data_IF_534966246392
#
_entry.id   IF_534966246392
#
_cell.length_a   1.000
_cell.length_b   1.000
_cell.length_c   1.000
_cell.angle_alpha   90.00
_cell.angle_beta   90.00
_cell.angle_gamma   90.00
#
_symmetry.space_group_name_H-M   'P 1'
#
loop_
_entity.id
_entity.type
_entity.pdbx_description
1 polymer ?
#
# COMPACT_ATOMS: atom_id res chain seq x y z
N UNK A 1 1.23 14.70 19.14
CA UNK A 1 1.61 14.10 17.53
C UNK A 1 0.62 12.89 17.80
N UNK A 2 -0.27 13.03 16.64
CA UNK A 2 -1.69 12.04 17.13
C UNK A 2 -1.14 10.94 16.80
N UNK A 3 -2.25 9.72 17.35
CA UNK A 3 -2.01 8.09 17.33
C UNK A 3 -2.89 7.91 15.92
N UNK A 4 -2.18 7.91 14.88
CA UNK A 4 -2.85 7.60 13.29
C UNK A 4 -3.22 6.03 12.87
N UNK A 5 -3.08 5.08 14.01
CA UNK A 5 -3.26 3.86 13.80
C UNK A 5 -4.79 3.86 14.83
N UNK A 6 -5.89 3.09 13.49
CA UNK A 6 -6.91 3.51 14.08
C UNK A 6 -7.22 1.78 14.44
N UNK A 7 -7.70 1.18 15.27
CA UNK A 7 -8.18 -0.14 15.10
C UNK A 7 -9.89 -0.15 14.71
N UNK A 8 -9.63 -1.33 13.43
CA UNK A 8 -10.81 -1.22 13.07
C UNK A 8 -11.68 -2.78 13.95
N UNK A 9 -10.78 -3.66 14.10
CA UNK A 9 -11.14 -4.49 15.08
C UNK A 9 -9.95 -5.40 15.77
N UNK A 10 -9.78 -6.20 16.52
CA UNK A 10 -8.91 -7.57 17.13
C UNK A 10 -7.57 -7.49 15.98
N UNK A 11 -8.35 -7.91 14.56
CA UNK A 11 -6.88 -7.99 13.90
C UNK A 11 -7.17 -6.72 12.67
N UNK A 12 -8.00 -6.07 12.36
CA UNK A 12 -8.06 -5.35 11.18
C UNK A 12 -7.62 -3.74 11.95
N UNK A 13 -6.61 -3.26 11.08
CA UNK A 13 -6.29 -1.92 11.34
C UNK A 13 -6.22 -0.24 10.22
N UNK A 14 -6.07 0.13 10.29
CA UNK A 14 -6.18 1.28 9.25
C UNK A 14 -5.17 2.81 9.71
N UNK A 15 -4.15 3.35 9.19
CA UNK A 15 -3.10 3.93 9.33
C UNK A 15 -3.60 5.23 8.73
N UNK A 16 -4.49 6.05 9.70
CA UNK A 16 -5.59 7.32 8.88
C UNK A 16 -5.48 8.37 10.02
N UNK A 17 -5.43 9.64 9.31
CA UNK A 17 -5.54 11.02 10.41
C UNK A 17 -6.91 11.16 10.47
N UNK A 18 -7.29 11.90 11.20
CA UNK A 18 -8.65 12.34 11.04
C UNK A 18 -9.90 12.81 10.43
N UNK A 19 -8.61 13.68 9.06
CA UNK A 19 -9.00 14.27 8.18
C UNK A 19 -9.18 14.09 6.73
N UNK A 20 -8.45 12.19 6.95
CA UNK A 20 -7.64 11.54 5.80
C UNK A 20 -9.44 10.69 5.39
N UNK A 21 -9.86 10.76 4.15
CA UNK A 21 -11.20 10.42 3.95
C UNK A 21 -10.48 8.63 3.18
N UNK A 22 -11.01 7.73 3.44
CA UNK A 22 -11.24 6.72 2.84
C UNK A 22 -12.32 5.78 2.54
N UNK A 23 -12.28 5.25 1.04
CA UNK A 23 -13.32 4.80 0.74
C UNK A 23 -13.72 3.14 1.49
N UNK A 24 -15.05 3.20 2.03
CA UNK A 24 -16.06 2.41 2.87
C UNK A 24 -15.61 0.80 2.06
N UNK A 25 -15.86 0.53 0.55
CA UNK A 25 -15.60 -0.60 -0.20
C UNK A 25 -13.93 -1.06 0.14
N UNK A 26 -12.94 -0.28 0.49
CA UNK A 26 -11.79 -0.77 0.71
C UNK A 26 -11.80 -1.23 2.09
N UNK A 27 -12.55 -0.62 3.28
CA UNK A 27 -12.44 -0.76 4.39
C UNK A 27 -13.31 -2.07 4.68
N UNK A 28 -13.99 -2.45 3.69
CA UNK A 28 -14.59 -3.91 3.57
C UNK A 28 -14.07 -5.14 2.83
N UNK A 29 -13.17 -4.41 2.13
CA UNK A 29 -12.21 -5.18 1.33
C UNK A 29 -11.20 -6.06 2.57
N UNK A 30 -10.83 -4.80 3.98
CA UNK A 30 -9.60 -5.39 4.71
C UNK A 30 -10.63 -6.36 5.60
N UNK A 31 -11.64 -5.66 5.80
CA UNK A 31 -12.52 -7.33 6.71
C UNK A 31 -12.77 -8.44 5.87
N UNK A 32 -12.72 -8.21 4.65
CA UNK A 32 -12.96 -9.39 4.23
C UNK A 32 -11.78 -10.51 3.80
N UNK A 33 -10.63 -9.69 3.59
CA UNK A 33 -9.11 -10.24 3.51
C UNK A 33 -8.78 -10.88 5.23
N UNK A 34 -9.74 -10.15 6.23
CA UNK A 34 -8.96 -10.79 7.44
C UNK A 34 -9.40 -12.20 7.98
N UNK A 35 -10.52 -12.65 7.02
CA UNK A 35 -11.14 -13.75 7.59
C UNK A 35 -10.19 -14.64 6.63
N UNK A 36 -9.23 -15.17 5.63
CA UNK A 36 -8.19 -15.79 5.11
C UNK A 36 -7.86 -16.33 6.10
N UNK A 37 -7.67 -18.36 5.89
CA UNK A 37 -6.90 -18.86 6.96
C UNK A 37 -5.91 -18.54 7.39
N UNK A 38 -5.84 -18.40 8.36
CA UNK A 38 -4.25 -18.10 9.23
C UNK A 38 -3.44 -16.35 9.15
N UNK A 39 -4.62 -15.73 8.40
CA UNK A 39 -4.29 -14.84 8.68
C UNK A 39 -4.28 -14.38 10.28
N UNK A 40 -3.56 -13.05 10.29
CA UNK A 40 -3.44 -12.33 12.00
C UNK A 40 -3.52 -10.85 12.42
N UNK A 41 -2.95 -10.14 10.76
CA UNK A 41 -3.13 -8.65 10.94
C UNK A 41 -3.32 -7.91 9.75
N UNK A 42 -4.38 -7.33 9.47
CA UNK A 42 -4.47 -6.74 8.39
C UNK A 42 -4.81 -4.87 8.41
N UNK A 43 -3.71 -4.58 7.73
CA UNK A 43 -3.67 -2.97 8.04
C UNK A 43 -3.35 -2.42 6.53
N UNK A 44 -4.38 -0.98 6.87
CA UNK A 44 -4.68 -0.11 5.59
C UNK A 44 -3.59 0.48 5.86
N UNK A 45 -2.90 1.08 4.91
CA UNK A 45 -2.05 2.31 4.69
C UNK A 45 -3.21 3.73 4.79
N UNK A 46 -2.43 4.23 4.82
CA UNK A 46 -2.88 6.27 4.48
C UNK A 46 -3.56 5.97 2.64
N UNK A 47 -2.95 5.24 1.48
CA UNK A 47 -3.45 5.08 0.25
C UNK A 47 -4.19 4.21 0.18
N UNK A 48 -4.62 3.47 1.00
CA UNK A 48 -5.98 2.34 0.87
C UNK A 48 -6.63 3.16 0.11
N UNK A 49 -7.45 2.08 -0.95
CA UNK A 49 -8.28 1.97 -1.75
C UNK A 49 -8.58 1.01 -2.49
N UNK A 50 -9.80 0.54 -3.23
CA UNK A 50 -10.37 -0.50 -3.64
C UNK A 50 -9.28 -1.59 -4.61
N UNK A 51 -9.03 -2.37 -4.84
CA UNK A 51 -8.38 -3.33 -5.85
C UNK A 51 -9.94 -4.12 -6.28
N UNK A 52 -9.16 -5.05 -7.28
CA UNK A 52 -9.62 -6.44 -7.73
C UNK A 52 -10.22 -7.45 -6.85
N UNK A 53 -10.73 -7.29 -5.76
CA UNK A 53 -11.12 -8.19 -4.88
C UNK A 53 -10.68 -8.13 -3.54
N UNK A 54 -9.25 -7.63 -3.60
CA UNK A 54 -8.67 -7.47 -2.55
C UNK A 54 -8.04 -5.81 -2.38
N UNK A 55 -7.56 -5.15 -1.10
CA UNK A 55 -7.30 -3.81 -0.96
C UNK A 55 -6.10 -3.39 -1.54
N UNK A 56 -6.00 -1.85 -2.31
CA UNK A 56 -4.56 -1.79 -2.62
C UNK A 56 -3.67 -0.76 -1.50
N UNK A 57 -2.85 -0.70 -1.15
CA UNK A 57 -1.99 0.17 -0.58
C UNK A 57 -2.43 -0.72 1.34
N UNK A 58 -2.26 -1.99 1.16
CA UNK A 58 -2.61 -2.45 2.68
C UNK A 58 -1.31 -3.60 2.83
N UNK A 59 -1.14 -3.70 4.05
CA UNK A 59 -0.14 -4.85 4.44
C UNK A 59 -0.93 -5.80 4.99
N UNK A 60 -0.34 -7.13 4.81
CA UNK A 60 -1.17 -8.73 5.48
C UNK A 60 0.02 -9.19 6.47
N UNK A 61 -0.54 -9.54 7.31
CA UNK A 61 0.21 -10.62 7.97
C UNK A 61 -0.50 -12.02 8.10
N UNK A 62 0.24 -13.18 7.73
CA UNK A 62 -0.38 -14.44 7.73
C UNK A 62 0.78 -15.48 8.31
N UNK A 63 -0.22 -16.31 8.78
CA UNK A 63 0.72 -17.34 9.17
C UNK A 63 0.73 -18.74 8.61
N UNK A 64 1.76 -20.38 8.36
CA UNK A 64 1.20 -21.11 7.55
C UNK A 64 1.07 -21.48 6.47
N UNK A 65 0.66 -19.88 5.63
CA UNK A 65 -0.15 -19.71 4.15
C UNK A 65 0.08 -18.72 3.78
N UNK A 66 0.75 -18.73 2.42
CA UNK A 66 0.32 -17.89 1.69
C UNK A 66 -0.17 -17.35 0.32
N UNK A 67 -0.87 -16.01 0.17
CA UNK A 67 -2.07 -15.83 -0.50
C UNK A 67 -1.10 -14.87 -1.76
N UNK A 68 -0.61 -15.25 -3.08
CA UNK A 68 -0.29 -14.82 -4.24
C UNK A 68 -1.18 -13.51 -4.60
N UNK A 69 -2.33 -13.97 -4.47
CA UNK A 69 -3.21 -12.77 -4.72
C UNK A 69 -3.27 -11.26 -3.82
N UNK A 70 -2.40 -11.71 -2.78
CA UNK A 70 -2.50 -10.35 -2.14
C UNK A 70 -0.77 -9.76 -2.59
N UNK A 71 -0.28 -10.12 -3.33
CA UNK A 71 1.04 -9.65 -4.02
C UNK A 71 0.62 -8.44 -5.18
N UNK A 72 -0.38 -8.62 -5.82
CA UNK A 72 -0.84 -7.94 -7.26
C UNK A 72 -0.67 -8.53 -8.32
N UNK A 73 -1.14 -8.20 -8.93
CA UNK A 73 -1.13 -9.10 -10.83
C UNK A 73 0.67 -8.13 -11.03
N UNK A 74 0.86 -7.24 -10.89
CA UNK A 74 2.72 -6.77 -11.38
C UNK A 74 3.51 -7.11 -10.02
N UNK A 75 4.04 -8.35 -9.92
CA UNK A 75 5.11 -9.02 -8.72
C UNK A 75 6.10 -8.44 -8.92
N UNK A 76 6.75 -7.43 -8.20
CA UNK A 76 7.59 -6.76 -8.22
C UNK A 76 7.63 -4.89 -8.64
N UNK A 77 6.30 -4.60 -8.76
CA UNK A 77 6.12 -3.46 -9.21
C UNK A 77 6.63 -2.73 -7.80
N UNK A 78 7.67 -1.65 -8.25
CA UNK A 78 8.34 -0.27 -6.78
C UNK A 78 8.80 -0.18 -7.45
N UNK A 79 9.92 0.78 -6.86
CA UNK A 79 10.91 2.09 -7.45
C UNK A 79 11.54 1.93 -6.89
N UNK A 80 12.66 2.29 -7.93
CA UNK A 80 14.40 2.35 -7.50
C UNK A 80 14.78 4.44 -7.84
N UNK A 81 15.35 4.33 -6.98
CA UNK A 81 16.59 5.62 -6.92
C UNK A 81 18.18 5.80 -7.75
N UNK A 82 18.33 6.39 -8.54
CA UNK A 82 19.28 6.93 -8.86
C UNK A 82 20.02 8.08 -8.63
N UNK A 83 21.04 8.05 -7.58
CA UNK A 83 21.86 9.42 -7.63
C UNK A 83 22.87 9.69 -8.62
N UNK A 84 22.80 10.78 -8.80
CA UNK A 84 24.15 11.21 -10.13
C UNK A 84 24.71 12.22 -9.81
N UNK A 85 25.68 12.66 -10.31
CA UNK A 85 26.55 13.67 -10.05
C UNK A 85 25.97 15.24 -10.65
N UNK A 86 25.04 14.80 -11.58
CA UNK A 86 24.22 16.09 -12.52
C UNK A 86 24.08 16.85 -11.68
N UNK A 87 24.21 18.52 -11.21
CA UNK A 87 23.97 19.42 -10.72
C UNK A 87 22.48 20.25 -11.52
N UNK A 88 21.54 19.81 -10.59
CA UNK A 88 20.31 20.39 -11.09
C UNK A 88 20.03 22.00 -11.74
N UNK A 89 21.21 22.62 -12.22
CA UNK A 89 21.18 23.56 -12.64
C UNK A 89 21.03 23.24 -13.99
N UNK A 90 22.44 22.70 -14.62
CA UNK A 90 22.48 21.39 -15.61
C UNK A 90 21.82 20.28 -16.29
N UNK A 91 20.78 20.39 -15.33
CA UNK A 91 19.20 19.41 -15.31
C UNK A 91 18.63 20.15 -16.43
N UNK A 92 18.12 19.24 -17.46
CA UNK A 92 17.48 19.46 -18.45
C UNK A 92 16.71 18.10 -19.22
N UNK A 93 15.24 18.22 -18.63
CA UNK A 93 14.55 16.51 -18.78
C UNK A 93 14.57 16.23 -20.65
N UNK A 94 14.51 17.39 -20.97
CA UNK A 94 14.03 17.00 -22.44
C UNK A 94 14.83 16.33 -23.13
N UNK A 95 16.35 16.99 -22.78
CA UNK A 95 17.68 16.35 -22.98
C UNK A 95 17.80 15.35 -22.97
N UNK A 96 17.94 15.07 -21.34
CA UNK A 96 18.06 13.71 -21.44
C UNK A 96 17.15 12.49 -21.45
N UNK A 97 15.90 12.42 -21.22
CA UNK A 97 14.74 11.74 -22.34
C UNK A 97 15.29 11.32 -23.63
N UNK A 98 15.65 12.46 -24.73
CA UNK A 98 16.52 12.04 -26.06
C UNK A 98 17.50 10.77 -25.84
N UNK A 99 18.15 10.87 -24.86
CA UNK A 99 19.41 9.75 -24.90
C UNK A 99 19.04 8.36 -23.93
N UNK A 100 17.68 8.00 -23.55
CA UNK A 100 16.93 7.09 -23.08
C UNK A 100 16.63 6.27 -24.45
#
# INVERSE_FOLDING_TARGET
MGNYIRPLSDVVFSIASDNLWIEDSAIQQLYTTAKLTGMKRVIGMPDLHPGRGYPIGAAFFSRGRFYPALVGNDIGCGMALWQTDILGRKYNADKLEKRL
#
